data_IF_104283588677
#
_entry.id   IF_104283588677
#
_cell.length_a   1.000
_cell.length_b   1.000
_cell.length_c   1.000
_cell.angle_alpha   90.00
_cell.angle_beta   90.00
_cell.angle_gamma   90.00
#
_symmetry.space_group_name_H-M   'P 1'
#
loop_
_entity.id
_entity.type
_entity.pdbx_description
1 polymer ?
#
# COMPACT_ATOMS: atom_id res chain seq x y z
N UNK A 1 -22.99 -37.55 -28.93
CA UNK A 1 -23.46 -36.17 -28.35
C UNK A 1 -23.14 -36.34 -26.77
N UNK A 2 -21.99 -35.32 -26.11
CA UNK A 2 -21.76 -35.23 -25.29
C UNK A 2 -21.90 -33.53 -25.12
N UNK A 3 -22.83 -33.40 -23.92
CA UNK A 3 -22.85 -31.88 -23.17
C UNK A 3 -21.24 -31.08 -23.08
N UNK A 4 -21.20 -29.94 -24.19
CA UNK A 4 -20.15 -28.90 -23.40
C UNK A 4 -20.51 -28.05 -22.00
N UNK A 5 -20.40 -28.61 -20.78
CA UNK A 5 -20.59 -27.32 -19.80
C UNK A 5 -19.70 -26.10 -20.03
N UNK A 6 -20.28 -25.51 -19.24
CA UNK A 6 -19.63 -23.69 -19.63
C UNK A 6 -18.47 -23.85 -18.75
N UNK A 7 -17.79 -22.96 -19.23
CA UNK A 7 -16.49 -22.33 -18.28
C UNK A 7 -16.34 -21.03 -18.14
N UNK A 8 -17.55 -20.27 -18.00
CA UNK A 8 -17.46 -19.09 -17.39
C UNK A 8 -17.30 -18.62 -16.09
N UNK A 9 -16.46 -18.40 -15.83
CA UNK A 9 -15.80 -17.68 -14.86
C UNK A 9 -14.57 -16.94 -14.59
N UNK A 10 -14.03 -15.68 -14.71
CA UNK A 10 -12.92 -15.73 -14.30
C UNK A 10 -12.00 -15.20 -15.33
N UNK A 11 -12.45 -13.57 -15.99
CA UNK A 11 -11.48 -13.63 -17.21
C UNK A 11 -12.01 -11.61 -16.90
N UNK A 12 -11.06 -10.73 -16.42
CA UNK A 12 -10.93 -9.19 -16.44
C UNK A 12 -10.73 -8.31 -17.36
N UNK A 13 -11.69 -8.10 -18.23
CA UNK A 13 -10.92 -6.95 -19.39
C UNK A 13 -10.32 -5.37 -18.65
N UNK A 14 -9.53 -4.91 -19.00
CA UNK A 14 -8.94 -3.51 -18.62
C UNK A 14 -8.78 -2.64 -19.99
N UNK A 15 -9.00 -1.68 -20.74
CA UNK A 15 -8.67 -0.84 -21.54
C UNK A 15 -7.17 0.08 -20.83
N UNK A 16 -6.57 0.76 -22.37
CA UNK A 16 -5.34 1.73 -22.21
C UNK A 16 -5.64 3.12 -21.92
N UNK A 17 -4.82 3.59 -21.15
CA UNK A 17 -5.13 4.93 -21.45
C UNK A 17 -3.82 5.62 -21.57
N UNK A 18 -3.67 6.71 -22.46
CA UNK A 18 -2.95 7.65 -23.13
C UNK A 18 -2.61 8.13 -22.17
N UNK A 19 -2.24 8.96 -21.49
CA UNK A 19 -1.93 10.34 -20.55
C UNK A 19 -1.67 11.45 -21.68
N UNK A 20 -1.99 12.43 -21.41
CA UNK A 20 -2.03 14.00 -22.22
C UNK A 20 -1.06 14.44 -21.25
N UNK A 21 0.54 14.87 -21.56
CA UNK A 21 1.22 15.37 -21.12
C UNK A 21 0.98 16.84 -20.69
N UNK A 22 0.68 17.07 -19.36
CA UNK A 22 0.64 18.57 -18.97
C UNK A 22 2.18 18.67 -18.27
N UNK A 23 3.04 19.83 -18.58
CA UNK A 23 3.83 20.39 -17.98
C UNK A 23 3.75 21.25 -17.05
N UNK A 24 4.56 20.94 -16.13
CA UNK A 24 4.69 21.51 -14.65
C UNK A 24 5.95 22.37 -14.55
N UNK A 25 5.73 23.48 -14.47
CA UNK A 25 7.50 24.06 -14.49
C UNK A 25 8.16 23.99 -13.21
N UNK A 26 9.78 24.29 -13.11
CA UNK A 26 10.67 23.90 -12.79
C UNK A 26 10.60 25.55 -11.54
N UNK A 27 10.69 25.25 -10.20
CA UNK A 27 10.96 25.89 -9.28
C UNK A 27 12.12 24.89 -7.91
N UNK A 28 13.17 24.58 -7.94
CA UNK A 28 13.63 24.22 -7.18
C UNK A 28 14.52 24.91 -6.23
N UNK A 29 14.32 25.01 -5.07
CA UNK A 29 14.55 25.35 -3.33
C UNK A 29 15.30 24.47 -2.56
N UNK A 30 16.68 24.68 -2.85
CA UNK A 30 17.37 23.54 -1.69
C UNK A 30 17.43 23.75 -0.09
N UNK A 31 17.12 23.23 1.06
CA UNK A 31 17.37 23.55 2.05
C UNK A 31 18.27 22.39 2.46
N UNK A 32 19.36 22.29 2.95
CA UNK A 32 20.55 21.35 4.05
C UNK A 32 19.99 21.81 5.52
N UNK A 33 19.53 20.23 6.67
CA UNK A 33 20.05 20.60 7.85
C UNK A 33 19.87 19.36 8.44
N UNK A 34 20.58 19.08 8.72
CA UNK A 34 20.78 17.29 9.24
C UNK A 34 20.50 17.59 10.79
N UNK A 35 19.22 16.93 10.94
CA UNK A 35 19.05 16.33 12.98
C UNK A 35 18.69 14.79 12.89
N UNK A 36 19.83 14.35 13.74
CA UNK A 36 19.20 12.74 14.34
C UNK A 36 18.14 12.78 14.59
N UNK A 37 17.36 12.00 14.47
CA UNK A 37 16.06 10.89 15.52
C UNK A 37 15.47 9.95 15.28
N UNK A 38 16.38 9.07 16.46
CA UNK A 38 15.87 7.50 16.23
C UNK A 38 14.27 7.61 15.45
N UNK A 39 14.15 7.04 14.33
CA UNK A 39 12.59 7.05 13.66
C UNK A 39 12.73 6.47 11.95
N UNK A 40 12.82 5.26 11.58
CA UNK A 40 12.97 4.54 10.51
C UNK A 40 13.77 5.25 9.80
N UNK A 41 14.65 3.95 9.47
CA UNK A 41 16.11 4.07 8.59
C UNK A 41 15.27 4.85 7.01
N UNK A 42 14.56 5.66 6.99
CA UNK A 42 14.59 6.60 5.55
C UNK A 42 15.96 6.10 5.02
N UNK A 43 15.85 5.22 3.63
CA UNK A 43 17.05 5.02 2.95
C UNK A 43 16.98 6.39 2.31
N UNK A 44 17.64 7.27 2.54
CA UNK A 44 17.76 8.25 1.96
C UNK A 44 18.47 8.28 0.32
N UNK A 45 18.51 8.53 -0.57
CA UNK A 45 18.90 7.99 -2.14
C UNK A 45 20.41 7.77 -2.30
N UNK A 46 21.20 8.54 -1.19
CA UNK A 46 22.70 8.32 -0.98
C UNK A 46 22.86 6.88 -0.59
N UNK A 47 22.03 6.09 0.19
CA UNK A 47 22.17 4.58 0.84
C UNK A 47 21.96 3.62 -0.55
N UNK A 48 21.13 4.57 -1.84
CA UNK A 48 21.10 3.43 -3.07
C UNK A 48 22.75 3.19 -3.80
N UNK A 49 23.45 4.35 -3.36
CA UNK A 49 24.91 4.35 -4.39
C UNK A 49 25.34 2.99 -3.76
N UNK A 50 25.87 2.76 -2.52
CA UNK A 50 26.17 2.03 -2.02
C UNK A 50 26.61 -0.21 -3.16
N UNK A 51 25.16 -0.09 -3.93
CA UNK A 51 24.76 -0.59 -4.30
C UNK A 51 25.30 -0.99 -5.78
N UNK A 52 26.29 -0.36 -6.43
CA UNK A 52 26.81 0.09 -7.41
C UNK A 52 25.79 -0.21 -8.75
N UNK A 53 24.87 -0.02 -8.56
CA UNK A 53 23.76 0.66 -9.46
C UNK A 53 24.47 0.97 -11.00
N UNK A 54 23.78 0.64 -11.88
CA UNK A 54 23.67 1.51 -13.14
C UNK A 54 23.27 3.16 -12.65
N UNK A 55 24.13 3.97 -13.45
CA UNK A 55 23.80 5.24 -13.21
C UNK A 55 22.27 6.00 -13.48
N UNK A 56 21.80 5.34 -14.51
CA UNK A 56 20.15 6.03 -15.12
C UNK A 56 19.34 5.21 -13.93
N UNK A 57 19.80 4.10 -13.09
CA UNK A 57 18.79 3.63 -12.16
C UNK A 57 18.98 4.26 -11.10
N UNK A 58 20.04 4.80 -10.10
CA UNK A 58 20.48 5.67 -9.19
C UNK A 58 19.48 6.84 -9.91
N UNK A 59 19.89 7.54 -11.18
CA UNK A 59 18.78 8.52 -11.12
C UNK A 59 17.49 8.54 -10.94
N UNK A 60 16.83 7.56 -11.60
CA UNK A 60 15.39 7.23 -11.32
C UNK A 60 14.89 7.55 -10.17
N UNK A 61 16.09 6.37 -9.34
CA UNK A 61 15.50 6.15 -7.48
C UNK A 61 15.88 7.36 -7.05
N UNK A 62 16.67 8.24 -7.60
CA UNK A 62 16.63 10.25 -6.91
C UNK A 62 15.33 11.07 -7.19
N UNK A 63 15.19 10.35 -8.53
CA UNK A 63 13.72 11.57 -9.38
C UNK A 63 12.58 10.71 -8.64
N UNK A 64 12.70 9.99 -8.31
CA UNK A 64 11.13 9.26 -7.70
C UNK A 64 10.50 9.73 -6.28
N UNK A 65 11.73 10.04 -5.94
CA UNK A 65 11.66 10.08 -4.55
C UNK A 65 10.72 8.62 -3.31
N UNK A 66 11.29 8.26 -3.11
CA UNK A 66 10.75 7.34 -2.17
C UNK A 66 9.59 7.86 -0.88
N UNK A 67 9.31 8.81 -0.73
CA UNK A 67 7.73 9.49 -0.58
C UNK A 67 6.66 8.72 -0.72
N UNK A 68 6.62 8.78 -2.42
CA UNK A 68 4.84 8.70 -2.36
C UNK A 68 4.88 7.02 -3.26
N UNK A 69 4.45 6.37 -2.42
CA UNK A 69 3.81 4.68 -3.29
C UNK A 69 3.07 5.17 -4.60
N UNK A 70 3.13 3.70 -5.70
CA UNK A 70 2.57 3.72 -6.85
C UNK A 70 1.19 3.49 -6.55
N UNK A 71 0.19 4.75 -7.17
CA UNK A 71 -1.50 4.14 -7.10
C UNK A 71 -1.24 3.45 -8.09
N UNK A 72 -1.88 2.05 -7.18
CA UNK A 72 -2.64 1.01 -8.47
C UNK A 72 -3.10 -0.30 -8.21
N UNK A 73 -3.82 -0.99 -8.77
CA UNK A 73 -4.29 -2.15 -8.84
C UNK A 73 -2.89 -2.82 -8.83
N UNK A 74 -2.44 -4.27 -8.03
CA UNK A 74 -0.88 -4.87 -7.70
C UNK A 74 -0.42 -5.23 -8.73
N UNK A 75 -0.44 -5.49 -10.01
CA UNK A 75 -0.25 -5.87 -11.44
C UNK A 75 0.20 -4.70 -12.47
N UNK A 76 -1.07 -3.49 -12.01
CA UNK A 76 -0.72 -2.22 -12.65
C UNK A 76 0.59 -1.55 -12.11
N UNK A 77 0.49 -1.22 -10.67
CA UNK A 77 1.67 -0.84 -9.93
C UNK A 77 2.91 -1.35 -10.28
N UNK A 78 2.93 -2.38 -10.26
CA UNK A 78 4.17 -3.44 -10.24
C UNK A 78 4.52 -3.00 -11.80
N UNK A 79 3.69 -2.55 -12.67
CA UNK A 79 4.41 -2.35 -13.90
C UNK A 79 4.77 -1.05 -13.94
N UNK A 80 4.01 -0.03 -13.39
CA UNK A 80 4.21 1.37 -13.36
C UNK A 80 5.30 1.57 -12.26
N UNK A 81 5.87 0.73 -11.56
CA UNK A 81 7.35 1.09 -10.91
C UNK A 81 8.32 0.43 -11.79
N UNK A 82 7.79 -0.75 -12.32
CA UNK A 82 8.97 -1.02 -13.30
C UNK A 82 9.54 0.62 -14.33
N UNK A 83 8.46 1.08 -15.09
CA UNK A 83 8.37 2.30 -15.72
C UNK A 83 9.25 2.80 -15.11
N UNK A 84 8.41 3.69 -14.05
CA UNK A 84 8.81 4.89 -12.87
C UNK A 84 10.46 4.78 -12.84
N UNK A 85 11.33 2.96 -12.59
CA UNK A 85 12.38 2.97 -12.43
C UNK A 85 13.35 2.89 -13.96
N UNK A 86 12.20 2.44 -14.76
CA UNK A 86 13.68 2.45 -15.76
C UNK A 86 12.95 3.75 -16.93
N UNK A 87 13.07 4.92 -16.64
CA UNK A 87 12.35 6.02 -16.91
C UNK A 87 13.94 6.69 -18.04
N UNK A 88 14.98 6.06 -16.75
CA UNK A 88 16.06 6.79 -18.14
C UNK A 88 16.58 5.56 -18.52
N UNK A 89 16.03 4.09 -19.24
CA UNK A 89 16.22 3.42 -19.66
C UNK A 89 15.23 3.10 -20.58
N UNK A 90 15.53 3.81 -21.75
CA UNK A 90 14.72 3.94 -23.25
C UNK A 90 14.57 2.35 -24.39
N UNK A 91 15.52 1.61 -23.60
CA UNK A 91 15.61 0.43 -24.58
C UNK A 91 14.56 -0.65 -23.47
N UNK A 92 14.52 -0.67 -22.46
CA UNK A 92 13.46 -1.53 -21.80
C UNK A 92 11.98 -1.23 -22.09
N UNK A 93 11.44 -2.26 -22.25
CA UNK A 93 10.16 -2.25 -22.57
C UNK A 93 9.28 -3.28 -21.68
N UNK A 94 8.51 -2.63 -21.05
CA UNK A 94 7.64 -3.53 -19.90
C UNK A 94 5.98 -3.91 -20.59
N UNK A 95 5.54 -4.97 -20.31
CA UNK A 95 4.07 -4.98 -20.19
C UNK A 95 3.41 -5.44 -19.35
N UNK A 96 2.18 -5.57 -19.08
CA UNK A 96 1.22 -6.31 -18.13
C UNK A 96 0.45 -6.74 -19.12
N UNK A 97 -0.08 -8.36 -18.42
CA UNK A 97 -0.79 -9.30 -18.99
C UNK A 97 -1.76 -9.83 -18.12
N UNK A 98 -3.06 -9.69 -17.69
CA UNK A 98 -3.97 -10.33 -16.56
C UNK A 98 -5.38 -10.63 -17.50
N UNK A 99 -6.37 -11.62 -16.87
CA UNK A 99 -7.68 -11.68 -17.33
C UNK A 99 -8.45 -10.81 -18.12
N UNK A 100 -9.29 -11.53 -18.69
CA UNK A 100 -9.85 -10.82 -19.76
C UNK A 100 -10.30 -9.68 -20.62
N UNK A 101 -9.20 -8.87 -20.44
CA UNK A 101 -8.87 -8.40 -21.95
C UNK A 101 -8.73 -9.09 -23.14
N UNK A 102 -9.40 -8.45 -24.06
CA UNK A 102 -9.19 -8.91 -25.49
C UNK A 102 -8.38 -10.00 -25.42
N UNK A 103 -7.71 -11.23 -25.45
CA UNK A 103 -6.76 -11.70 -25.54
C UNK A 103 -5.99 -11.30 -27.16
N UNK A 104 -7.11 -10.82 -28.19
CA UNK A 104 -6.00 -10.56 -29.48
C UNK A 104 -4.84 -9.28 -29.07
N UNK A 105 -5.70 -8.31 -28.41
CA UNK A 105 -4.93 -7.22 -28.21
C UNK A 105 -3.05 -7.38 -27.22
N UNK A 106 -3.68 -8.20 -26.30
CA UNK A 106 -2.22 -9.03 -25.90
C UNK A 106 -1.43 -9.73 -27.05
N UNK A 107 -1.98 -10.19 -27.92
CA UNK A 107 -1.26 -11.09 -29.41
C UNK A 107 -0.31 -10.11 -30.09
N UNK A 108 -1.34 -9.08 -30.13
CA UNK A 108 -1.31 -8.10 -30.98
C UNK A 108 0.14 -7.41 -30.59
N UNK A 109 0.06 -6.66 -29.21
CA UNK A 109 0.72 -6.26 -29.05
C UNK A 109 2.21 -6.70 -28.58
N UNK A 110 2.03 -8.34 -28.34
CA UNK A 110 3.40 -9.42 -28.44
C UNK A 110 4.17 -9.23 -29.50
N UNK A 111 3.18 -9.54 -30.99
CA UNK A 111 3.69 -9.16 -32.27
C UNK A 111 4.44 -8.34 -32.95
N UNK A 112 4.10 -7.17 -32.31
CA UNK A 112 4.79 -5.91 -33.01
C UNK A 112 5.82 -5.07 -32.05
N UNK A 113 5.43 -5.00 -30.35
CA UNK A 113 6.27 -4.58 -29.81
C UNK A 113 6.45 -5.94 -28.33
N UNK A 114 7.33 -6.56 -28.45
CA UNK A 114 7.70 -7.95 -27.96
C UNK A 114 8.46 -7.03 -26.47
N UNK A 115 8.08 -7.13 -25.37
CA UNK A 115 8.63 -6.57 -24.11
C UNK A 115 9.68 -7.08 -23.15
N UNK A 116 10.54 -6.70 -22.54
CA UNK A 116 12.07 -7.11 -22.14
C UNK A 116 11.32 -7.75 -20.63
N UNK A 117 10.11 -7.58 -20.01
CA UNK A 117 9.52 -7.32 -18.79
C UNK A 117 7.69 -7.12 -18.94
N UNK A 118 8.18 -8.73 -18.59
CA UNK A 118 6.11 -9.06 -18.61
C UNK A 118 5.99 -9.22 -16.91
N UNK A 119 4.54 -8.69 -16.70
CA UNK A 119 4.06 -8.46 -15.08
C UNK A 119 2.62 -9.46 -15.91
N UNK A 120 1.86 -10.04 -15.32
CA UNK A 120 0.91 -10.79 -15.27
C UNK A 120 0.30 -11.43 -14.41
N UNK A 121 -1.32 -11.87 -14.48
CA UNK A 121 -1.90 -13.09 -13.93
C UNK A 121 -1.79 -14.51 -14.24
N UNK A 122 -1.27 -15.66 -13.80
CA UNK A 122 -1.23 -16.44 -14.47
C UNK A 122 -2.26 -17.51 -15.37
N UNK A 123 -3.23 -17.23 -15.09
CA UNK A 123 -4.20 -17.65 -15.99
C UNK A 123 -3.84 -17.00 -17.88
N UNK A 124 -3.58 -15.50 -17.54
CA UNK A 124 -3.71 -15.23 -18.68
C UNK A 124 -1.91 -15.46 -19.53
N UNK A 125 -1.00 -15.36 -18.42
CA UNK A 125 0.34 -15.61 -19.17
C UNK A 125 0.47 -16.97 -19.75
N UNK A 126 -0.02 -17.70 -18.85
CA UNK A 126 0.04 -19.40 -19.38
C UNK A 126 -1.10 -19.52 -20.51
N UNK A 127 -2.05 -18.85 -21.06
CA UNK A 127 -2.75 -19.10 -22.01
C UNK A 127 -1.64 -18.53 -23.44
N UNK A 128 -1.24 -17.24 -23.62
CA UNK A 128 -0.17 -16.41 -24.26
C UNK A 128 1.16 -17.43 -24.31
N UNK A 129 1.66 -18.19 -23.34
CA UNK A 129 2.70 -18.85 -23.64
C UNK A 129 2.14 -20.24 -24.11
N UNK A 130 0.67 -20.87 -24.06
CA UNK A 130 0.54 -22.23 -24.67
C UNK A 130 0.28 -22.12 -25.95
N UNK A 131 -0.51 -20.72 -26.49
CA UNK A 131 -0.50 -20.38 -27.81
C UNK A 131 0.60 -19.52 -28.62
N UNK A 132 2.22 -19.86 -27.92
CA UNK A 132 3.33 -19.17 -28.09
C UNK A 132 3.78 -17.88 -29.00
N UNK A 133 2.34 -17.49 -28.45
CA UNK A 133 2.39 -16.01 -28.59
C UNK A 133 3.27 -15.41 -27.56
N UNK A 134 3.80 -15.82 -26.03
CA UNK A 134 4.57 -15.27 -25.70
C UNK A 134 5.41 -16.12 -25.41
N UNK A 135 6.70 -15.85 -25.69
CA UNK A 135 8.28 -17.40 -25.75
C UNK A 135 8.56 -16.64 -24.56
N UNK A 136 8.61 -17.64 -23.61
CA UNK A 136 9.13 -17.68 -21.82
C UNK A 136 10.36 -17.97 -22.08
N UNK A 137 11.71 -19.00 -23.27
CA UNK A 137 12.17 -19.36 -23.44
C UNK A 137 13.69 -18.84 -22.83
N UNK A 138 13.59 -17.37 -23.00
CA UNK A 138 14.60 -16.84 -22.60
C UNK A 138 14.67 -15.99 -21.17
N UNK A 139 13.83 -16.25 -20.29
CA UNK A 139 13.63 -15.87 -19.47
C UNK A 139 14.19 -16.30 -18.27
N UNK A 140 15.46 -15.20 -17.52
CA UNK A 140 16.51 -14.94 -16.63
C UNK A 140 15.86 -15.11 -15.70
N UNK A 141 14.89 -14.52 -15.16
CA UNK A 141 14.50 -13.53 -13.57
C UNK A 141 12.98 -14.36 -13.91
N UNK A 142 12.50 -14.73 -12.68
CA UNK A 142 11.12 -15.58 -12.21
C UNK A 142 10.36 -14.96 -11.06
N UNK A 143 9.51 -14.26 -10.91
CA UNK A 143 9.12 -13.42 -9.71
C UNK A 143 7.59 -14.25 -9.58
N UNK A 144 7.66 -14.24 -8.50
CA UNK A 144 6.66 -14.50 -7.82
C UNK A 144 5.71 -13.65 -6.56
N UNK A 145 5.00 -12.67 -6.38
CA UNK A 145 4.92 -11.77 -5.47
C UNK A 145 3.28 -11.97 -4.71
N UNK A 146 2.74 -12.33 -3.61
CA UNK A 146 1.61 -13.07 -3.03
C UNK A 146 2.12 -14.08 -3.41
N UNK A 147 3.27 -14.95 -3.39
CA UNK A 147 3.55 -16.28 -3.40
C UNK A 147 2.48 -17.31 -2.89
N UNK A 148 2.08 -17.18 -1.30
CA UNK A 148 1.47 -17.83 -0.60
C UNK A 148 -0.07 -18.09 -1.31
N UNK A 149 -0.62 -17.21 -1.81
CA UNK A 149 -2.15 -16.77 -2.26
C UNK A 149 -1.94 -17.95 -3.66
N UNK A 150 -1.07 -17.16 -4.44
CA UNK A 150 -0.70 -18.38 -5.69
C UNK A 150 -0.63 -19.48 -5.51
N UNK A 151 0.03 -20.27 -4.54
CA UNK A 151 0.40 -21.26 -4.53
C UNK A 151 -0.36 -22.56 -3.83
N UNK A 152 -1.20 -21.22 -3.29
CA UNK A 152 -2.48 -22.65 -1.89
C UNK A 152 -3.94 -22.84 -3.14
N UNK A 153 -4.01 -21.83 -3.78
CA UNK A 153 -5.12 -22.65 -4.73
C UNK A 153 -4.57 -23.43 -5.83
N UNK A 154 -5.28 -24.65 -5.81
CA UNK A 154 -4.96 -25.77 -7.12
C UNK A 154 -4.93 -25.27 -7.99
N UNK A 155 -5.94 -24.37 -8.65
CA UNK A 155 -5.98 -24.37 -9.90
C UNK A 155 -4.49 -23.15 -10.64
N UNK A 156 -4.49 -21.87 -9.69
CA UNK A 156 -3.40 -21.22 -9.85
C UNK A 156 -1.63 -21.64 -9.82
N UNK A 157 -1.86 -22.83 -9.12
CA UNK A 157 -0.51 -23.30 -8.95
C UNK A 157 -0.49 -24.28 -9.95
N UNK A 158 -1.19 -25.01 -10.60
CA UNK A 158 -1.04 -26.00 -11.76
C UNK A 158 -0.72 -24.65 -12.68
N UNK A 159 -1.36 -23.53 -12.76
CA UNK A 159 -0.84 -22.75 -14.26
C UNK A 159 0.45 -22.33 -14.06
N UNK A 160 0.77 -21.69 -12.52
CA UNK A 160 2.16 -21.53 -12.04
C UNK A 160 3.24 -22.40 -12.65
N UNK A 161 2.97 -23.01 -12.20
CA UNK A 161 4.26 -24.43 -12.02
C UNK A 161 3.93 -24.67 -13.80
N UNK A 162 3.11 -24.80 -14.73
CA UNK A 162 3.00 -24.97 -16.28
C UNK A 162 4.07 -24.09 -17.01
N UNK A 163 3.59 -22.71 -16.57
CA UNK A 163 4.56 -21.51 -17.52
C UNK A 163 5.98 -21.46 -16.65
N UNK A 164 6.42 -22.23 -15.06
CA UNK A 164 7.70 -22.31 -14.49
C UNK A 164 8.65 -23.37 -15.61
N UNK A 165 7.70 -24.32 -16.06
CA UNK A 165 7.80 -25.85 -16.66
C UNK A 165 8.62 -25.10 -18.14
N UNK A 166 7.71 -24.19 -19.04
CA UNK A 166 8.10 -23.55 -20.16
C UNK A 166 9.64 -22.42 -20.10
N UNK A 167 9.77 -21.90 -18.90
CA UNK A 167 11.16 -21.49 -18.85
C UNK A 167 12.57 -21.79 -18.44
N UNK A 168 13.76 -21.42 -19.06
CA UNK A 168 14.73 -22.09 -18.62
C UNK A 168 14.94 -22.64 -17.41
N UNK A 169 15.82 -23.64 -17.31
CA UNK A 169 16.17 -24.45 -15.70
C UNK A 169 17.29 -23.35 -14.95
N UNK A 170 18.11 -23.13 -15.68
CA UNK A 170 18.85 -21.87 -14.72
C UNK A 170 18.53 -20.66 -14.90
N UNK A 171 17.83 -20.23 -14.17
CA UNK A 171 17.45 -18.81 -14.47
C UNK A 171 17.34 -18.33 -12.48
N UNK A 172 17.28 -17.01 -12.10
CA UNK A 172 16.88 -16.39 -10.94
C UNK A 172 15.49 -16.59 -10.41
N UNK A 173 15.38 -17.13 -9.52
CA UNK A 173 13.64 -17.10 -8.84
C UNK A 173 13.74 -16.43 -7.53
N UNK A 174 12.54 -15.68 -7.47
CA UNK A 174 12.25 -14.89 -6.57
C UNK A 174 10.86 -14.69 -5.88
N UNK A 175 10.01 -14.72 -5.08
CA UNK A 175 9.02 -15.14 -4.37
C UNK A 175 8.61 -14.03 -2.73
N UNK A 176 7.93 -13.45 -2.88
CA UNK A 176 7.90 -12.41 -2.01
C UNK A 176 6.21 -12.81 -1.50
N UNK A 177 5.95 -12.90 -0.28
CA UNK A 177 4.58 -12.44 0.32
C UNK A 177 4.86 -12.33 1.96
N UNK A 178 4.15 -11.66 2.41
CA UNK A 178 3.49 -10.87 3.80
C UNK A 178 3.39 -11.98 4.89
N UNK A 179 2.79 -12.45 4.12
CA UNK A 179 2.80 -14.23 5.10
C UNK A 179 2.67 -15.87 4.33
N UNK A 180 3.45 -16.34 4.83
CA UNK A 180 4.19 -17.46 4.67
C UNK A 180 4.04 -18.36 5.52
N UNK A 181 3.12 -19.38 5.63
CA UNK A 181 3.02 -20.71 6.63
C UNK A 181 3.94 -21.78 6.33
N UNK A 182 4.32 -22.16 7.38
CA UNK A 182 4.96 -23.40 7.38
C UNK A 182 4.62 -24.64 6.15
N UNK A 183 3.40 -24.94 6.31
CA UNK A 183 2.49 -25.38 4.79
C UNK A 183 2.88 -25.06 3.25
N UNK A 184 3.24 -23.67 3.31
CA UNK A 184 3.77 -23.38 1.68
C UNK A 184 5.24 -23.37 1.75
N UNK A 185 5.77 -23.28 2.36
CA UNK A 185 7.18 -22.87 2.55
C UNK A 185 7.98 -23.97 1.96
N UNK A 186 7.45 -25.51 1.83
CA UNK A 186 8.34 -26.62 1.20
C UNK A 186 8.07 -26.41 -0.35
N UNK A 187 7.00 -26.01 -0.84
CA UNK A 187 6.12 -25.46 -2.30
C UNK A 187 6.82 -24.53 -2.92
N UNK A 188 6.94 -23.51 -1.94
CA UNK A 188 8.06 -22.81 -2.68
C UNK A 188 9.41 -23.00 -3.08
N UNK A 189 10.05 -23.71 -1.75
CA UNK A 189 11.39 -24.44 -2.14
C UNK A 189 11.75 -25.08 -3.35
N UNK A 190 10.76 -25.65 -3.87
CA UNK A 190 10.60 -26.73 -5.09
C UNK A 190 11.07 -25.44 -6.47
N UNK A 191 10.63 -24.35 -6.60
CA UNK A 191 10.70 -23.82 -7.23
C UNK A 191 12.19 -22.62 -7.20
N UNK A 192 13.18 -23.27 -6.09
CA UNK A 192 14.14 -22.45 -5.77
C UNK A 192 15.25 -23.43 -5.66
N UNK A 193 16.75 -22.95 -6.07
CA UNK A 193 17.84 -23.80 -5.82
C UNK A 193 18.71 -22.88 -4.60
N UNK A 194 18.60 -23.06 -3.18
CA UNK A 194 19.36 -23.14 -2.48
C UNK A 194 19.08 -21.76 -2.32
N UNK A 195 17.57 -20.81 -1.95
CA UNK A 195 17.15 -19.64 -2.12
C UNK A 195 18.11 -18.99 -0.29
N UNK A 196 18.48 -17.90 -0.52
CA UNK A 196 18.87 -16.41 0.67
C UNK A 196 17.39 -16.59 1.08
N UNK A 197 17.14 -17.20 2.67
CA UNK A 197 16.10 -17.11 3.27
C UNK A 197 15.75 -16.01 4.09
N UNK A 198 15.12 -14.91 3.62
CA UNK A 198 14.78 -13.83 4.13
C UNK A 198 13.45 -13.43 4.73
N UNK A 199 13.65 -13.70 6.55
CA UNK A 199 12.53 -13.65 6.98
C UNK A 199 12.48 -11.99 7.79
N UNK A 200 11.33 -11.25 7.77
CA UNK A 200 11.52 -10.17 8.74
C UNK A 200 10.86 -10.81 10.24
N UNK A 201 11.94 -11.04 10.61
CA UNK A 201 11.79 -11.33 12.02
C UNK A 201 10.47 -11.59 12.55
N UNK A 202 10.25 -13.10 13.03
CA UNK A 202 9.37 -13.87 13.60
C UNK A 202 9.06 -12.89 15.12
N UNK A 203 10.09 -12.67 15.64
CA UNK A 203 10.32 -12.09 17.02
C UNK A 203 10.50 -10.56 17.01
N UNK A 204 10.63 -9.77 15.74
CA UNK A 204 9.72 -8.40 15.38
C UNK A 204 8.46 -8.23 15.00
N UNK A 205 7.70 -8.06 16.72
CA UNK A 205 6.66 -7.86 16.53
C UNK A 205 5.99 -7.32 15.37
N UNK A 206 5.52 -8.18 14.51
CA UNK A 206 4.55 -7.24 13.09
C UNK A 206 3.34 -6.16 13.87
N UNK A 207 3.54 -5.35 14.54
CA UNK A 207 3.05 -4.41 14.80
C UNK A 207 2.54 -3.33 13.71
N UNK A 208 1.11 -3.54 13.44
CA UNK A 208 1.00 -2.61 12.44
C UNK A 208 0.70 -1.22 13.21
N UNK A 209 1.83 -0.74 12.95
CA UNK A 209 2.38 0.08 13.64
C UNK A 209 1.48 1.80 12.94
N UNK A 210 0.95 2.58 13.54
CA UNK A 210 -0.01 3.63 13.38
C UNK A 210 -1.39 3.25 12.94
N UNK A 211 -1.97 1.67 13.35
CA UNK A 211 -2.99 1.65 12.98
C UNK A 211 -3.90 1.24 14.63
N UNK A 212 -4.81 1.59 14.81
CA UNK A 212 -5.62 1.51 16.16
C UNK A 212 -6.59 0.30 15.18
N UNK A 213 -6.83 -0.51 16.61
CA UNK A 213 -7.93 -1.99 16.25
C UNK A 213 -8.40 -1.95 17.20
N UNK A 214 -9.55 -2.37 16.62
CA UNK A 214 -10.73 -2.87 17.79
C UNK A 214 -12.04 -3.30 17.14
N UNK A 215 -12.55 -4.25 18.25
CA UNK A 215 -13.68 -4.74 18.11
C UNK A 215 -14.50 -4.27 18.69
N UNK A 216 -16.31 -5.04 18.16
CA UNK A 216 -17.35 -4.67 18.88
C UNK A 216 -18.12 -5.83 18.89
N UNK A 217 -18.61 -6.35 20.00
CA UNK A 217 -19.07 -7.35 19.62
C UNK A 217 -21.08 -7.20 19.85
N UNK A 218 -21.41 -7.73 18.73
CA UNK A 218 -23.31 -7.34 18.55
C UNK A 218 -24.04 -8.68 17.48
N UNK A 219 -24.82 -8.68 17.68
CA UNK A 219 -26.30 -9.54 16.84
C UNK A 219 -25.51 -9.25 15.39
N UNK A 220 -26.16 -10.20 14.55
CA UNK A 220 -25.92 -9.66 12.89
C UNK A 220 -26.86 -8.67 12.57
N UNK A 221 -28.35 -8.77 13.54
CA UNK A 221 -28.95 -7.74 13.64
C UNK A 221 -29.04 -6.32 13.54
N UNK A 222 -28.36 -5.95 14.81
CA UNK A 222 -27.47 -4.81 15.52
C UNK A 222 -26.51 -4.31 14.23
N UNK A 223 -25.71 -4.71 13.21
CA UNK A 223 -24.55 -4.49 12.94
C UNK A 223 -24.98 -3.05 11.50
N UNK A 224 -26.26 -3.51 10.90
CA UNK A 224 -26.62 -2.01 9.74
C UNK A 224 -26.78 -0.79 10.77
N UNK A 225 -27.35 -0.74 12.10
CA UNK A 225 -27.68 0.36 13.15
C UNK A 225 -26.01 0.39 13.41
N UNK A 226 -25.51 -0.08 14.25
CA UNK A 226 -23.91 -0.26 14.91
C UNK A 226 -23.12 1.26 13.81
N UNK A 227 -23.14 0.26 12.48
CA UNK A 227 -22.26 0.77 11.07
C UNK A 227 -22.79 1.94 10.92
N UNK A 228 -24.53 2.70 11.07
CA UNK A 228 -24.72 4.17 10.48
C UNK A 228 -24.32 4.89 11.95
N UNK A 229 -24.32 4.36 13.36
CA UNK A 229 -23.48 4.90 14.31
C UNK A 229 -22.19 5.64 14.29
N UNK A 230 -21.48 4.39 13.90
CA UNK A 230 -19.93 4.60 13.72
C UNK A 230 -19.45 6.05 12.25
N UNK A 231 -20.46 5.77 11.10
CA UNK A 231 -20.11 6.24 10.30
C UNK A 231 -20.88 8.26 10.17
N UNK A 232 -21.57 7.86 11.32
CA UNK A 232 -21.50 9.41 11.64
C UNK A 232 -21.07 9.68 12.91
N UNK A 233 -20.22 9.35 13.40
CA UNK A 233 -19.58 9.40 14.62
C UNK A 233 -18.38 9.92 14.58
N UNK A 234 -17.72 8.99 13.58
CA UNK A 234 -15.92 9.29 12.97
C UNK A 234 -15.86 9.98 11.88
N UNK A 235 -15.05 10.42 12.12
CA UNK A 235 -14.25 11.21 11.50
C UNK A 235 -13.75 10.86 10.30
N UNK A 236 -13.52 10.95 9.02
CA UNK A 236 -12.89 10.07 7.86
C UNK A 236 -12.43 10.82 6.45
N UNK A 237 -11.69 10.54 6.31
CA UNK A 237 -11.65 10.49 4.66
C UNK A 237 -12.42 9.55 3.37
N UNK A 238 -12.22 8.30 3.71
CA UNK A 238 -12.71 7.60 2.82
C UNK A 238 -12.80 6.12 3.60
N UNK A 239 -13.64 5.40 3.54
CA UNK A 239 -13.83 4.32 4.47
C UNK A 239 -14.29 2.93 3.80
N UNK A 240 -13.26 1.99 3.99
CA UNK A 240 -13.57 0.40 3.22
C UNK A 240 -14.28 0.07 4.34
N UNK A 241 -15.21 -0.93 3.74
CA UNK A 241 -16.37 -1.60 4.73
C UNK A 241 -16.23 -3.30 3.86
N UNK A 242 -15.73 -4.08 4.38
CA UNK A 242 -15.76 -5.87 4.04
C UNK A 242 -16.87 -6.50 4.35
N UNK A 243 -17.48 -7.62 3.40
CA UNK A 243 -18.53 -7.85 3.57
C UNK A 243 -18.21 -9.52 3.24
N UNK A 244 -18.51 -10.56 3.22
CA UNK A 244 -18.37 -11.83 3.25
C UNK A 244 -18.72 -12.58 1.92
N UNK A 245 -19.98 -11.87 0.92
CA UNK A 245 -20.59 -12.78 -0.02
C UNK A 245 -20.93 -11.05 -0.95
N UNK A 246 -21.10 -10.94 -2.13
CA UNK A 246 -21.75 -10.56 -3.12
C UNK A 246 -22.92 -10.09 -2.87
N UNK A 247 -23.87 -10.58 -2.26
CA UNK A 247 -25.55 -10.41 -2.13
C UNK A 247 -25.59 -9.53 -1.09
N UNK A 248 -24.87 -9.49 0.40
CA UNK A 248 -24.48 -9.12 1.51
C UNK A 248 -23.84 -7.19 0.82
N UNK A 249 -22.61 -7.16 -0.52
CA UNK A 249 -22.19 -6.02 -0.91
C UNK A 249 -22.98 -5.29 -1.41
N UNK A 250 -23.84 -6.05 -2.21
CA UNK A 250 -24.96 -4.90 -2.89
C UNK A 250 -25.98 -4.73 -1.93
N UNK A 251 -26.68 -5.24 -0.84
CA UNK A 251 -27.79 -5.12 -0.40
C UNK A 251 -27.28 -3.61 1.14
N UNK A 252 -26.28 -4.29 1.38
CA UNK A 252 -25.56 -3.05 2.42
C UNK A 252 -25.13 -1.60 1.68
N UNK A 253 -25.04 -1.85 0.50
CA UNK A 253 -24.39 -0.41 -0.47
C UNK A 253 -26.06 0.15 -0.78
N UNK A 254 -26.79 -0.57 -0.77
CA UNK A 254 -28.20 -0.03 -1.22
C UNK A 254 -28.93 0.72 0.14
N UNK A 255 -28.82 -0.10 1.38
CA UNK A 255 -28.94 0.85 2.70
C UNK A 255 -28.30 1.55 2.85
N UNK A 256 -27.20 1.87 2.69
CA UNK A 256 -26.21 3.33 2.54
C UNK A 256 -26.61 4.17 2.16
N UNK A 257 -26.77 3.76 0.61
CA UNK A 257 -27.40 4.59 0.26
C UNK A 257 -28.53 5.17 0.28
N UNK A 258 -30.01 4.92 1.16
CA UNK A 258 -30.95 5.16 1.01
C UNK A 258 -30.93 6.01 2.50
N UNK A 259 -29.59 5.39 2.92
CA UNK A 259 -29.49 6.55 4.65
C UNK A 259 -28.21 7.65 4.43
N UNK A 260 -28.63 8.17 3.01
CA UNK A 260 -28.00 9.43 2.68
C UNK A 260 -26.26 8.81 2.70
N UNK A 261 -25.92 8.28 2.93
CA UNK A 261 -24.30 7.52 3.05
C UNK A 261 -23.78 7.28 1.76
N UNK A 262 -23.34 8.33 0.98
CA UNK A 262 -22.36 8.16 -0.92
C UNK A 262 -21.66 6.79 -0.67
N UNK A 263 -22.53 5.93 -1.07
CA UNK A 263 -21.36 4.50 -0.91
C UNK A 263 -21.35 3.90 -2.50
N UNK A 264 -20.01 3.26 -2.75
CA UNK A 264 -19.83 1.85 -4.07
C UNK A 264 -20.20 0.91 -3.41
N UNK A 265 -20.53 0.07 -4.52
CA UNK A 265 -19.97 -1.15 -4.28
C UNK A 265 -19.15 -1.86 -5.36
N UNK A 266 -18.12 -2.90 -4.92
CA UNK A 266 -17.28 -3.48 -5.96
C UNK A 266 -17.04 -4.96 -4.91
N UNK A 267 -17.79 -6.23 -6.09
CA UNK A 267 -17.89 -7.51 -5.42
C UNK A 267 -17.19 -8.33 -6.69
N UNK A 268 -17.53 -9.36 -7.03
CA UNK A 268 -17.20 -10.33 -7.52
C UNK A 268 -17.93 -10.63 -8.81
N UNK A 269 -19.06 -10.56 -8.64
CA UNK A 269 -20.70 -10.44 -9.71
C UNK A 269 -20.65 -9.12 -10.29
N UNK A 270 -19.45 -8.43 -10.54
CA UNK A 270 -19.83 -7.02 -11.43
C UNK A 270 -18.75 -7.55 -12.53
N UNK A 271 -19.09 -6.41 -13.90
CA UNK A 271 -18.22 -6.87 -15.36
C UNK A 271 -16.31 -6.16 -14.33
N UNK A 272 -15.33 -6.35 -14.97
CA UNK A 272 -14.22 -5.87 -14.71
C UNK A 272 -14.02 -4.46 -15.01
N UNK A 273 -15.08 -3.96 -16.19
CA UNK A 273 -14.76 -2.57 -16.86
C UNK A 273 -15.72 -1.69 -15.72
N UNK A 274 -17.02 -2.16 -14.67
CA UNK A 274 -17.85 -1.73 -13.81
C UNK A 274 -16.58 -1.26 -12.69
N UNK A 275 -15.91 -2.26 -12.15
CA UNK A 275 -15.36 -2.73 -10.98
C UNK A 275 -14.41 -1.43 -11.12
N UNK A 276 -13.71 -1.04 -12.45
CA UNK A 276 -12.84 -0.10 -12.57
C UNK A 276 -13.16 1.26 -12.75
N UNK A 277 -14.33 1.17 -12.99
CA UNK A 277 -14.97 2.66 -13.56
C UNK A 277 -15.56 2.94 -12.09
N UNK A 278 -16.14 2.47 -10.73
CA UNK A 278 -16.33 2.67 -9.61
C UNK A 278 -14.91 2.95 -8.84
N UNK A 279 -14.26 1.99 -9.12
CA UNK A 279 -12.88 2.70 -8.11
C UNK A 279 -12.25 3.66 -8.44
N UNK A 280 -12.35 3.89 -9.94
CA UNK A 280 -11.76 5.44 -10.37
C UNK A 280 -12.21 6.54 -9.45
N UNK A 281 -13.57 6.10 -9.70
CA UNK A 281 -14.82 7.43 -9.10
C UNK A 281 -14.10 7.26 -7.73
N UNK A 282 -14.01 6.55 -6.83
CA UNK A 282 -13.99 6.52 -5.32
C UNK A 282 -12.38 6.85 -5.14
N UNK A 283 -11.07 6.57 -5.89
CA UNK A 283 -10.13 6.91 -5.83
C UNK A 283 -9.90 8.54 -5.93
N UNK A 284 -10.68 9.18 -6.81
CA UNK A 284 -11.11 10.20 -6.80
C UNK A 284 -11.46 11.02 -6.18
N UNK A 285 -12.11 10.58 -5.18
CA UNK A 285 -12.66 11.02 -3.98
C UNK A 285 -14.31 11.53 -4.41
N UNK A 286 -15.10 11.04 -5.37
CA UNK A 286 -16.45 11.47 -5.80
C UNK A 286 -16.97 10.47 -4.91
N UNK A 287 -16.96 9.55 -4.48
CA UNK A 287 -17.71 8.39 -2.77
C UNK A 287 -16.46 8.71 -2.15
N UNK A 288 -17.08 8.49 -0.63
CA UNK A 288 -16.06 8.18 0.17
C UNK A 288 -15.89 6.57 1.31
N UNK A 289 -17.26 5.77 0.68
CA UNK A 289 -17.46 4.99 1.44
C UNK A 289 -17.39 3.59 0.33
N UNK A 290 -16.89 2.83 0.11
CA UNK A 290 -16.73 1.47 -0.55
C UNK A 290 -16.67 0.43 0.31
N UNK A 291 -17.81 0.05 -0.10
CA UNK A 291 -18.31 -1.79 0.41
C UNK A 291 -17.43 -2.65 -0.72
N UNK A 292 -16.98 -3.75 0.02
CA UNK A 292 -15.91 -4.49 -1.28
C UNK A 292 -16.02 -6.05 0.14
N UNK A 293 -15.95 -7.04 -1.71
CA UNK A 293 -16.16 -8.57 -0.58
C UNK A 293 -14.31 -8.57 -0.37
N UNK A 294 -13.52 -9.97 -0.36
CA UNK A 294 -12.07 -10.50 -0.12
C UNK A 294 -11.14 -9.87 -1.75
N UNK A 295 -11.94 -10.73 -2.57
CA UNK A 295 -11.74 -10.59 -4.16
C UNK A 295 -11.11 -8.97 -4.12
N UNK A 296 -11.42 -7.99 -3.90
CA UNK A 296 -11.76 -6.67 -4.21
C UNK A 296 -10.58 -6.09 -3.23
N UNK A 297 -10.15 -6.31 -1.97
CA UNK A 297 -9.26 -5.70 -1.19
C UNK A 297 -7.96 -6.18 -1.24
N UNK A 298 -7.51 -7.26 -1.88
CA UNK A 298 -5.86 -7.82 -2.38
C UNK A 298 -5.09 -7.33 -3.16
N UNK A 299 -4.78 -6.02 -3.72
CA UNK A 299 -4.11 -5.55 -4.51
C UNK A 299 -4.73 -4.24 -5.12
N UNK A 300 -5.69 -3.56 -4.41
CA UNK A 300 -6.46 -2.26 -4.22
C UNK A 300 -6.07 -1.34 -3.16
N UNK A 301 -4.31 -0.26 -3.80
CA UNK A 301 -4.09 0.32 -3.37
C UNK A 301 -4.84 1.66 -2.99
N UNK A 302 -5.03 2.00 -1.66
CA UNK A 302 -6.07 3.34 -1.73
C UNK A 302 -5.75 4.04 -0.70
N UNK A 303 -4.17 4.99 -1.11
CA UNK A 303 -3.89 5.77 0.35
C UNK A 303 -4.66 6.89 1.26
N UNK A 304 -5.68 7.07 0.60
CA UNK A 304 -6.76 8.32 1.31
C UNK A 304 -7.77 7.42 2.21
N UNK A 305 -7.71 6.08 2.40
CA UNK A 305 -8.61 5.51 3.46
C UNK A 305 -8.17 5.16 4.67
N UNK A 306 -8.62 6.15 5.57
CA UNK A 306 -7.99 5.95 6.53
C UNK A 306 -9.02 5.06 7.67
N UNK A 307 -9.87 4.15 7.19
CA UNK A 307 -10.68 3.76 8.19
C UNK A 307 -11.14 2.44 7.67
N UNK A 308 -10.92 1.20 7.67
CA UNK A 308 -11.22 0.01 7.48
C UNK A 308 -12.79 -0.38 8.72
N UNK A 309 -13.83 -0.75 8.12
CA UNK A 309 -14.60 -1.62 8.97
C UNK A 309 -14.55 -3.66 8.42
N UNK A 310 -14.57 -4.33 9.56
CA UNK A 310 -14.61 -5.96 8.67
C UNK A 310 -16.10 -5.73 9.46
N UNK A 311 -17.66 -5.52 8.41
CA UNK A 311 -18.65 -5.66 8.59
C UNK A 311 -18.83 -7.28 8.95
N UNK A 312 -18.25 -7.62 8.30
CA UNK A 312 -18.38 -9.39 8.37
C UNK A 312 -16.65 -10.26 8.83
N UNK A 313 -16.68 -10.88 9.67
CA UNK A 313 -15.01 -11.20 10.12
C UNK A 313 -14.40 -11.55 8.86
N UNK A 314 -13.16 -11.65 9.02
CA UNK A 314 -12.62 -12.13 7.55
C UNK A 314 -12.65 -13.90 7.69
N UNK A 315 -11.95 -14.56 7.01
CA UNK A 315 -12.08 -16.11 7.13
C UNK A 315 -10.74 -16.58 8.25
N UNK A 316 -9.93 -15.78 8.03
CA UNK A 316 -8.50 -15.74 8.17
C UNK A 316 -7.10 -14.50 8.86
N UNK A 317 -6.61 -15.30 9.92
CA UNK A 317 -5.88 -14.01 10.32
C UNK A 317 -5.29 -13.32 9.28
N UNK A 318 -4.56 -13.52 8.05
CA UNK A 318 -4.01 -13.45 7.05
C UNK A 318 -5.00 -12.66 6.55
N UNK A 319 -6.21 -12.79 6.27
CA UNK A 319 -6.81 -12.21 5.13
C UNK A 319 -7.54 -10.81 6.21
N UNK A 320 -7.39 -11.02 7.46
CA UNK A 320 -7.22 -9.51 8.35
C UNK A 320 -6.20 -8.54 8.02
N UNK A 321 -5.38 -9.46 7.90
CA UNK A 321 -3.96 -8.35 8.05
C UNK A 321 -3.95 -7.33 6.70
N UNK A 322 -4.38 -8.36 5.74
CA UNK A 322 -4.53 -7.42 4.06
C UNK A 322 -5.72 -6.85 4.07
N UNK A 323 -6.51 -6.93 4.87
CA UNK A 323 -7.61 -5.83 4.73
C UNK A 323 -7.49 -4.90 5.96
N UNK A 324 -6.88 -4.69 6.71
CA UNK A 324 -6.41 -3.67 7.67
C UNK A 324 -4.87 -2.94 7.05
N UNK A 325 -4.36 -3.77 6.87
CA UNK A 325 -2.90 -2.83 5.88
C UNK A 325 -3.71 -2.20 5.14
N UNK A 326 -4.31 -2.06 4.68
CA UNK A 326 -5.44 -0.72 3.84
C UNK A 326 -5.20 0.56 4.26
N UNK A 327 -5.51 0.61 5.63
CA UNK A 327 -5.38 1.98 6.38
C UNK A 327 -3.81 2.12 6.95
N UNK A 328 -3.24 3.22 7.27
CA UNK A 328 -2.54 3.32 8.29
C UNK A 328 -1.25 3.03 7.52
N UNK A 329 -1.03 3.12 6.10
CA UNK A 329 0.55 3.14 5.38
C UNK A 329 0.81 4.70 5.12
N UNK A 330 2.21 4.47 5.06
CA UNK A 330 3.67 5.30 5.31
C UNK A 330 3.32 6.09 6.73
N UNK A 331 3.53 5.77 7.45
CA UNK A 331 3.33 6.59 8.95
C UNK A 331 2.03 7.40 9.06
N UNK A 332 0.86 7.12 8.16
CA UNK A 332 -0.12 7.51 8.76
C UNK A 332 -0.91 6.82 9.53
N UNK A 333 -1.63 7.33 10.56
CA UNK A 333 -2.57 6.95 11.28
C UNK A 333 -3.83 6.28 10.74
N UNK A 334 -4.66 5.17 11.14
CA UNK A 334 -5.68 4.62 10.87
C UNK A 334 -6.46 3.94 11.75
N UNK A 335 -7.61 3.47 11.41
CA UNK A 335 -8.64 2.73 11.94
C UNK A 335 -8.66 1.77 11.81
N UNK A 336 -9.06 0.77 12.23
CA UNK A 336 -9.88 -0.76 11.83
C UNK A 336 -10.66 -1.31 12.85
N UNK A 337 -12.01 -1.35 12.70
CA UNK A 337 -13.11 -1.94 13.46
C UNK A 337 -13.57 -3.10 12.88
N UNK A 338 -13.61 -4.44 13.62
CA UNK A 338 -14.42 -5.44 13.45
C UNK A 338 -15.42 -5.56 14.23
N UNK A 339 -16.50 -6.17 13.39
CA UNK A 339 -17.94 -6.67 13.93
C UNK A 339 -17.56 -8.17 14.21
N UNK A 340 -17.90 -8.26 15.60
CA UNK A 340 -17.99 -9.85 16.35
C UNK A 340 -19.48 -10.29 16.54
N UNK A 341 -19.77 -11.42 15.71
CA UNK A 341 -21.56 -11.59 15.67
C UNK A 341 -21.59 -13.71 15.88
N UNK A 342 -20.43 -13.87 16.04
CA UNK A 342 -20.79 -15.52 16.41
C UNK A 342 -19.57 -15.63 16.72
N UNK A 343 -19.46 -16.97 17.82
CA UNK A 343 -18.23 -17.60 18.20
C UNK A 343 -17.17 -18.01 17.13
N UNK A 344 -17.58 -18.41 16.33
CA UNK A 344 -16.38 -18.42 15.55
C UNK A 344 -15.95 -17.30 14.83
N UNK A 345 -16.49 -16.09 14.70
CA UNK A 345 -15.71 -14.82 14.23
C UNK A 345 -14.45 -14.44 16.01
N UNK A 346 -15.09 -15.16 16.85
CA UNK A 346 -14.17 -14.92 18.37
C UNK A 346 -12.91 -15.41 18.11
N UNK A 347 -12.95 -16.61 17.57
CA UNK A 347 -11.68 -17.53 17.29
C UNK A 347 -11.17 -16.90 16.47
N UNK A 348 -11.62 -16.64 15.67
CA UNK A 348 -11.06 -15.97 14.10
C UNK A 348 -9.98 -14.40 15.07
N UNK A 349 -10.69 -13.84 15.89
CA UNK A 349 -10.39 -12.98 16.59
C UNK A 349 -9.16 -13.21 17.36
N UNK A 350 -9.15 -14.06 17.93
CA UNK A 350 -8.58 -14.34 18.97
C UNK A 350 -6.98 -14.98 18.09
N UNK A 351 -7.16 -15.78 17.19
CA UNK A 351 -5.85 -16.21 16.01
C UNK A 351 -5.05 -14.75 15.86
N UNK A 352 -6.04 -13.55 15.48
CA UNK A 352 -5.11 -12.50 15.10
C UNK A 352 -4.67 -12.14 16.15
N UNK A 353 -5.15 -11.74 17.39
CA UNK A 353 -4.33 -11.10 18.50
C UNK A 353 -3.37 -12.06 18.42
N UNK A 354 -3.12 -13.46 18.65
CA UNK A 354 -2.57 -14.44 19.10
C UNK A 354 -1.16 -14.33 17.77
N UNK A 355 -1.32 -14.29 16.39
CA UNK A 355 -0.86 -14.72 15.71
C UNK A 355 0.45 -12.87 15.11
N UNK A 356 -0.52 -11.85 16.17
CA UNK A 356 0.27 -10.57 15.62
C UNK A 356 0.62 -10.06 16.86
N UNK A 357 0.25 -10.63 18.39
CA UNK A 357 0.57 -10.12 19.26
C UNK A 357 0.13 -8.62 19.20
N UNK A 358 -1.16 -8.23 18.53
CA UNK A 358 -1.69 -7.36 18.95
C UNK A 358 -2.90 -7.49 20.37
N UNK A 359 -2.97 -5.88 20.96
CA UNK A 359 -4.17 -6.32 21.57
C UNK A 359 -5.40 -5.62 21.21
N UNK A 360 -6.17 -5.98 20.80
CA UNK A 360 -7.18 -5.71 19.83
C UNK A 360 -8.57 -5.52 20.94
N UNK A 361 -8.47 -4.24 21.21
CA UNK A 361 -9.67 -3.95 22.31
C UNK A 361 -11.15 -3.63 22.37
N UNK A 362 -12.07 -4.45 22.85
CA UNK A 362 -13.41 -3.57 22.74
C UNK A 362 -13.42 -1.88 22.27
N UNK A 363 -13.90 -1.24 21.27
CA UNK A 363 -14.36 -0.38 20.94
C UNK A 363 -15.18 0.58 22.32
N UNK A 364 -14.40 1.65 22.63
CA UNK A 364 -14.34 2.71 23.68
C UNK A 364 -15.78 3.35 23.60
N UNK A 365 -16.70 3.75 24.73
CA UNK A 365 -18.10 4.58 23.99
C UNK A 365 -17.53 5.71 23.60
N UNK A 366 -16.28 6.40 23.47
CA UNK A 366 -15.79 7.74 22.78
C UNK A 366 -13.84 7.41 22.28
N UNK A 367 -14.04 7.64 21.39
CA UNK A 367 -12.96 7.78 20.23
C UNK A 367 -12.30 8.79 20.12
N UNK A 368 -11.29 9.11 20.52
CA UNK A 368 -10.27 10.14 20.41
C UNK A 368 -9.75 10.75 18.63
N UNK A 369 -10.44 11.47 17.95
CA UNK A 369 -10.00 10.95 16.51
C UNK A 369 -8.60 11.41 16.26
N UNK A 370 -8.27 12.11 17.31
CA UNK A 370 -6.42 12.52 17.05
C UNK A 370 -5.77 10.93 16.92
N UNK A 371 -6.46 10.02 17.95
CA UNK A 371 -5.63 8.23 18.17
C UNK A 371 -5.91 7.82 16.23
N UNK A 372 -6.53 8.35 15.13
CA UNK A 372 -6.37 7.81 14.07
C UNK A 372 -6.28 8.79 13.03
N UNK A 373 -6.82 10.23 12.80
CA UNK A 373 -7.09 11.23 12.10
C UNK A 373 -5.47 12.00 12.48
N UNK A 374 -4.86 12.41 11.65
CA UNK A 374 -3.80 13.57 11.37
C UNK A 374 -4.23 15.07 10.98
N UNK A 375 -5.66 14.91 10.84
CA UNK A 375 -6.55 15.81 10.25
C UNK A 375 -6.35 17.06 11.50
N UNK A 376 -6.79 17.02 12.50
CA UNK A 376 -7.14 17.39 13.48
C UNK A 376 -6.25 18.14 14.07
N UNK A 377 -4.80 17.99 13.83
CA UNK A 377 -3.56 19.06 14.31
C UNK A 377 -3.57 19.97 12.95
N UNK A 378 -3.95 20.22 11.54
CA UNK A 378 -3.99 21.29 10.86
C UNK A 378 -5.19 21.76 10.65
N UNK A 379 -6.46 21.60 11.17
CA UNK A 379 -7.69 21.92 11.57
C UNK A 379 -7.79 23.10 12.79
N UNK A 380 -6.60 22.38 13.89
CA UNK A 380 -6.75 23.31 14.87
C UNK A 380 -5.74 24.52 14.95
N UNK A 381 -4.68 24.59 13.56
CA UNK A 381 -3.96 25.15 13.32
C UNK A 381 -4.92 26.22 12.51
N UNK A 382 -5.50 25.66 11.68
CA UNK A 382 -6.25 26.70 10.57
C UNK A 382 -7.98 27.24 11.36
N UNK A 383 -8.01 26.80 12.46
CA UNK A 383 -9.53 27.37 13.14
C UNK A 383 -8.73 27.88 14.23
N UNK A 384 -9.08 29.31 14.87
CA UNK A 384 -9.35 30.02 15.64
C UNK A 384 -7.55 31.22 16.16
N UNK A 385 -8.05 32.40 15.82
CA UNK A 385 -7.61 33.62 16.69
C UNK A 385 -5.77 33.36 17.12
N UNK A 386 -5.13 34.28 16.22
CA UNK A 386 -3.34 34.65 16.75
C UNK A 386 -3.40 34.83 18.36
N UNK A 387 -3.05 34.13 18.41
CA UNK A 387 -2.75 34.15 20.63
C UNK A 387 -2.18 35.43 20.69
N UNK A 388 -2.12 35.84 21.76
CA UNK A 388 -1.76 37.31 22.18
C UNK A 388 -0.06 37.01 22.68
N UNK A 389 0.62 37.81 22.75
CA UNK A 389 2.05 37.53 23.09
C UNK A 389 2.53 37.02 24.44
N UNK A 390 1.57 37.02 25.16
CA UNK A 390 1.33 36.67 26.54
C UNK A 390 0.98 34.94 26.16
N UNK A 391 0.27 34.31 25.76
CA UNK A 391 -0.11 32.90 25.81
C UNK A 391 0.91 31.85 25.49
N UNK A 392 1.74 32.55 24.34
CA UNK A 392 2.74 31.99 24.01
C UNK A 392 4.17 31.62 25.01
N UNK A 393 4.10 32.76 26.07
CA UNK A 393 4.66 32.21 26.93
C UNK A 393 4.59 31.38 28.24
N UNK A 394 2.81 31.11 28.44
CA UNK A 394 2.86 30.08 29.21
C UNK A 394 3.24 28.67 28.65
N UNK A 395 3.01 28.97 27.13
CA UNK A 395 2.86 27.18 26.46
C UNK A 395 4.25 26.83 26.42
N UNK A 396 5.41 28.26 26.85
CA UNK A 396 6.71 27.59 26.79
C UNK A 396 7.19 27.48 27.85
N UNK A 397 6.79 27.40 29.14
CA UNK A 397 7.03 27.12 30.40
C UNK A 397 7.05 25.79 30.43
N UNK A 398 5.95 25.01 29.85
CA UNK A 398 5.67 23.55 30.07
C UNK A 398 6.88 22.70 29.22
N UNK A 399 8.17 23.27 28.68
CA UNK A 399 8.59 22.54 27.72
C UNK A 399 10.04 22.49 28.13
N UNK A 400 10.65 21.54 28.82
CA UNK A 400 11.59 21.17 29.44
C UNK A 400 12.92 21.88 29.25
N UNK A 401 13.89 22.29 30.33
CA UNK A 401 14.84 23.07 30.36
C UNK A 401 15.70 23.53 29.60
N UNK A 402 15.93 22.50 28.54
CA UNK A 402 17.20 23.02 27.52
C UNK A 402 17.08 23.48 26.55
N UNK A 403 15.23 24.51 26.09
CA UNK A 403 15.08 25.42 25.65
C UNK A 403 15.12 26.57 26.04
N UNK A 404 15.24 27.15 27.14
CA UNK A 404 16.11 28.44 27.85
C UNK A 404 17.52 28.74 27.48
N UNK A 405 18.04 28.18 27.44
CA UNK A 405 19.73 28.35 26.87
C UNK A 405 19.77 28.65 25.49
N UNK A 406 19.10 27.99 24.74
CA UNK A 406 18.82 28.21 23.20
C UNK A 406 18.59 29.64 22.55
N UNK A 407 17.38 29.99 23.53
CA UNK A 407 16.85 31.57 23.15
C UNK A 407 17.48 32.43 23.91
N UNK A 408 18.31 32.13 24.83
CA UNK A 408 19.03 33.55 25.70
C UNK A 408 20.14 33.88 25.19
N UNK A 409 20.90 32.59 24.36
CA UNK A 409 21.96 33.32 23.46
C UNK A 409 21.49 33.69 22.03
N UNK A 410 20.39 33.24 21.50
CA UNK A 410 19.87 33.66 20.25
C UNK A 410 19.46 35.50 20.80
N UNK A 411 18.69 36.09 22.03
CA UNK A 411 18.24 37.26 21.60
C UNK A 411 19.70 37.85 22.20
N UNK A 412 20.53 37.53 23.16
CA UNK A 412 21.71 38.30 23.19
C UNK A 412 22.41 38.74 21.74
N UNK A 413 22.18 38.63 20.36
CA UNK A 413 22.66 38.86 19.46
C UNK A 413 22.32 39.73 18.50
N UNK A 414 21.26 40.45 18.67
CA UNK A 414 20.88 41.20 17.85
C UNK A 414 19.93 42.56 18.36
N UNK A 415 20.96 43.28 19.08
CA UNK A 415 21.21 45.01 19.54
C UNK A 415 22.27 45.85 18.90
N UNK A 416 22.31 46.48 18.30
CA UNK A 416 23.23 47.51 17.78
C UNK A 416 23.55 47.64 16.25
N UNK A 417 23.28 48.84 15.68
CA UNK A 417 23.90 49.18 14.44
C UNK A 417 25.81 48.73 14.20
N UNK A 418 25.67 48.98 13.33
CA UNK A 418 26.32 50.01 12.53
C UNK A 418 27.15 49.56 11.11
N UNK A 419 27.13 50.40 10.12
CA UNK A 419 28.23 50.14 8.82
C UNK A 419 29.26 49.90 9.10
N UNK A 420 29.74 49.70 7.35
CA UNK A 420 31.17 49.47 6.51
C UNK A 420 31.64 48.32 6.60
N UNK A 421 31.76 48.14 5.31
CA UNK A 421 33.03 47.40 4.47
C UNK A 421 34.07 46.30 5.10
N UNK A 422 33.92 45.38 4.22
CA UNK A 422 35.10 45.01 3.34
C UNK A 422 36.25 43.75 4.29
N UNK A 423 36.58 43.15 3.53
CA UNK A 423 37.77 41.93 3.55
C UNK A 423 37.62 40.32 4.50
N UNK A 424 37.86 39.29 3.25
CA UNK A 424 38.55 38.28 3.18
C UNK A 424 39.46 38.26 4.11
N UNK A 425 40.93 37.51 4.42
CA UNK A 425 40.43 36.25 3.93
C UNK A 425 40.78 34.50 4.94
N UNK A 426 40.97 33.66 4.86
CA UNK A 426 41.51 32.43 4.72
C UNK A 426 42.19 31.89 6.54
N UNK A 427 41.51 30.82 6.15
CA UNK A 427 42.86 29.87 6.56
C UNK A 427 42.29 28.31 6.58
N UNK A 428 43.19 27.01 6.56
CA UNK A 428 42.35 25.90 6.30
C UNK A 428 43.32 24.78 7.13
N UNK A 429 42.81 23.76 7.33
CA UNK A 429 43.25 22.52 7.59
C UNK A 429 43.32 21.73 9.03
N UNK A 430 42.16 20.21 9.17
CA UNK A 430 42.57 19.55 9.14
C UNK A 430 42.57 18.44 10.94
N UNK A 431 41.89 17.60 11.01
CA UNK A 431 42.49 16.86 11.50
C UNK A 431 41.29 15.52 11.71
N UNK A 432 42.10 14.09 11.53
CA UNK A 432 41.98 13.17 11.84
C UNK A 432 41.72 12.45 13.26
N UNK A 433 40.24 11.35 13.39
CA UNK A 433 40.47 10.89 14.71
C UNK A 433 39.87 9.39 14.19
N UNK A 434 40.47 8.00 14.31
CA UNK A 434 40.03 7.00 14.62
C UNK A 434 39.36 6.62 15.63
N UNK A 435 38.90 5.42 15.60
CA UNK A 435 38.27 4.36 16.57
C UNK A 435 37.45 4.99 17.67
N UNK A 436 36.36 3.74 17.98
CA UNK A 436 36.76 2.21 17.86
C UNK A 436 35.68 1.44 17.87
#
# INVERSE_FOLDING_TARGET
MGENKENDAYEEELLDYEEDDEKIPDSATKVNGESAKKGYVGIHSSGFRDFLLKPELLRAIVDSGFEHPSEGKLLISICHEFERFSTYLPDIKVAVFYGGVNIKLHKEMLKNECPHIVVGTPGRILALARDKDLSLRNVRHFILDECDKMLESLDMRRDVQEIFKMTPHDKQVMMFSATLSKEIRPVCKKFMQDPMEIYVDDEAKLTLHGLVQHYIKLSETEKNRKLNDLLDALDFNQVVIFVKSVSRAAELNKLLVECNFPSICIHSGMSQEERLTRYKGFKEGHKRILVATDLVGRGIDIERVNIVINYDMPDSADTYLHRVGRAGRFGTKGLAITFVSSASDSEVLNQVQERFEVDIKELPEQIDTSTYSMSSLTRAISSEVVPSRNDLWQLVEGLTTNARTFIQNAMSSHGSNASESCYRPEAPIGKVIKGR
#
